data_IF_710938251226
#
_entry.id   IF_710938251226
#
_cell.length_a   1.000
_cell.length_b   1.000
_cell.length_c   1.000
_cell.angle_alpha   90.00
_cell.angle_beta   90.00
_cell.angle_gamma   90.00
#
_symmetry.space_group_name_H-M   'P 1'
#
loop_
_entity.id
_entity.type
_entity.pdbx_description
1 polymer ?
#
# COMPACT_ATOMS: atom_id res chain seq x y z
N UNK A 1 -7.24 15.18 -2.38
CA UNK A 1 -7.17 14.17 -1.84
C UNK A 1 -5.70 12.76 -1.05
N UNK A 2 -6.18 12.31 -0.65
CA UNK A 2 -4.77 11.38 -0.07
C UNK A 2 -5.13 10.31 -0.48
N UNK A 3 -4.50 9.20 -0.85
CA UNK A 3 -4.10 7.71 -1.15
C UNK A 3 -3.20 7.19 -0.16
N UNK A 4 -3.45 6.01 0.09
CA UNK A 4 -2.66 5.02 0.89
C UNK A 4 -2.37 3.75 0.00
N UNK A 5 -0.92 3.83 -0.12
CA UNK A 5 -0.89 1.84 -0.91
C UNK A 5 -0.20 1.68 -0.32
N UNK A 6 -0.49 0.00 -0.14
CA UNK A 6 0.67 -0.80 0.41
C UNK A 6 1.17 -1.62 -0.42
N UNK A 7 2.66 -1.79 0.10
CA UNK A 7 3.96 -2.21 -1.41
C UNK A 7 4.15 -3.21 -0.67
N UNK A 8 4.89 -4.45 -0.50
CA UNK A 8 5.25 -5.52 -1.07
C UNK A 8 6.65 -5.72 -1.43
N UNK A 9 8.02 -5.48 -0.79
CA UNK A 9 9.14 -5.85 -1.28
C UNK A 9 9.20 -7.24 -1.52
N UNK A 10 9.78 -7.66 -2.50
CA UNK A 10 10.52 -8.84 -3.00
C UNK A 10 11.43 -8.42 -3.73
N UNK A 11 11.57 -9.05 -5.17
CA UNK A 11 12.82 -8.35 -5.78
C UNK A 11 12.45 -7.23 -6.51
N UNK A 12 11.62 -6.40 -6.17
CA UNK A 12 11.17 -5.27 -6.37
C UNK A 12 9.87 -4.76 -5.52
N UNK A 13 10.05 -3.43 -5.22
CA UNK A 13 8.74 -2.97 -4.98
C UNK A 13 7.42 -2.97 -5.55
N UNK A 14 6.52 -3.58 -5.14
CA UNK A 14 5.08 -4.03 -5.88
C UNK A 14 3.95 -3.55 -5.41
N UNK A 15 2.93 -2.68 -5.70
CA UNK A 15 1.66 -2.05 -5.12
C UNK A 15 0.67 -3.16 -4.71
N UNK A 16 0.35 -3.64 -3.88
CA UNK A 16 -0.48 -4.55 -3.60
C UNK A 16 -2.09 -4.22 -3.30
N UNK A 17 -1.97 -2.79 -2.82
CA UNK A 17 -3.63 -2.48 -2.62
C UNK A 17 -3.80 -0.88 -2.35
N UNK A 18 -4.60 -0.26 -2.75
CA UNK A 18 -4.79 1.18 -1.98
C UNK A 18 -6.00 1.36 -1.17
N UNK A 19 -6.20 1.93 -0.48
CA UNK A 19 -7.18 2.70 0.21
C UNK A 19 -7.31 4.61 0.54
N UNK A 20 -8.53 4.81 0.54
CA UNK A 20 -8.68 5.89 0.64
C UNK A 20 -8.12 6.15 2.67
N UNK A 21 -8.60 5.37 3.20
CA UNK A 21 -8.61 5.44 4.66
C UNK A 21 -6.97 4.71 5.13
N UNK A 22 -6.18 5.07 5.85
CA UNK A 22 -5.24 4.66 6.37
C UNK A 22 -5.51 3.38 7.03
N UNK A 23 -6.79 3.60 8.06
CA UNK A 23 -6.76 2.38 9.20
C UNK A 23 -7.07 1.31 8.17
N UNK A 24 -8.09 1.80 7.39
CA UNK A 24 -8.58 0.63 6.15
C UNK A 24 -7.05 -0.38 5.54
N UNK A 25 -6.28 0.72 5.25
CA UNK A 25 -4.88 0.43 4.63
C UNK A 25 -3.98 -0.66 5.25
N UNK A 26 -4.08 0.05 6.29
CA UNK A 26 -3.33 -1.06 7.80
C UNK A 26 -3.38 -2.64 8.05
N UNK A 27 -5.27 -1.97 7.75
CA UNK A 27 -6.13 -3.77 8.39
C UNK A 27 -5.37 -4.41 7.43
N UNK A 28 -5.46 -4.36 5.72
CA UNK A 28 -5.77 -4.78 4.74
C UNK A 28 -3.85 -5.63 4.70
N UNK A 29 -3.27 -4.69 5.10
CA UNK A 29 -1.28 -5.07 4.87
C UNK A 29 -1.13 -6.03 6.28
N UNK A 30 -2.00 -6.08 7.29
CA UNK A 30 -1.83 -7.35 8.32
C UNK A 30 -2.37 -8.44 7.94
N UNK A 31 -3.30 -8.76 6.70
CA UNK A 31 -3.98 -9.54 6.47
C UNK A 31 -3.07 -9.95 5.50
N UNK A 32 -2.42 -9.25 4.67
CA UNK A 32 -1.71 -9.69 3.80
C UNK A 32 -0.46 -10.22 4.02
N UNK A 33 0.43 -9.83 4.91
CA UNK A 33 1.43 -10.09 6.10
C UNK A 33 0.92 -11.56 6.50
N UNK A 34 -0.09 -12.12 7.02
CA UNK A 34 -0.51 -12.89 7.42
C UNK A 34 -0.43 -14.27 6.57
N UNK A 35 -1.26 -14.31 5.41
CA UNK A 35 -1.47 -14.75 4.12
C UNK A 35 -0.38 -15.08 3.44
N UNK A 36 0.77 -14.65 3.90
CA UNK A 36 2.21 -14.38 3.10
C UNK A 36 2.94 -15.62 3.20
N UNK A 37 3.47 -16.63 2.54
CA UNK A 37 3.96 -17.92 2.86
C UNK A 37 5.24 -17.14 3.06
N UNK A 38 6.01 -16.41 2.31
CA UNK A 38 7.54 -16.08 2.49
C UNK A 38 7.21 -14.49 3.81
N UNK A 39 8.36 -14.00 3.89
CA UNK A 39 8.92 -12.97 5.24
C UNK A 39 8.76 -11.54 3.81
N UNK A 40 8.22 -10.87 3.39
CA UNK A 40 7.99 -10.25 2.95
C UNK A 40 8.03 -8.62 3.80
N UNK A 41 8.66 -7.46 3.68
CA UNK A 41 8.45 -6.45 4.02
C UNK A 41 7.57 -5.71 3.64
N UNK A 42 6.32 -5.50 3.93
CA UNK A 42 5.33 -4.62 3.83
C UNK A 42 5.64 -3.55 4.08
N UNK A 43 4.73 -2.10 3.83
CA UNK A 43 4.55 -0.48 4.05
C UNK A 43 3.71 0.26 3.07
N UNK A 44 3.13 1.33 4.15
CA UNK A 44 2.54 1.86 2.78
C UNK A 44 2.95 3.31 3.09
N UNK A 45 2.59 3.62 1.72
CA UNK A 45 3.12 5.07 1.63
C UNK A 45 1.55 6.20 1.04
N UNK A 46 1.76 7.29 1.81
CA UNK A 46 0.84 8.15 1.38
C UNK A 46 1.29 9.08 0.03
N UNK A 47 0.03 9.07 -0.62
CA UNK A 47 0.34 10.10 -2.27
C UNK A 47 -0.78 11.09 -1.79
N UNK A 48 -0.66 12.45 -1.88
CA UNK A 48 -1.69 13.49 -2.27
C UNK A 48 -1.69 13.30 -3.54
N UNK A 49 -3.25 13.44 -3.82
CA UNK A 49 -3.71 13.36 -5.45
C UNK A 49 -4.23 14.66 -5.85
N UNK A 50 -3.90 15.49 -6.91
CA UNK A 50 -4.28 16.58 -6.97
C UNK A 50 -5.00 16.45 -7.87
N UNK A 51 -6.29 17.50 -8.57
CA UNK A 51 -7.22 17.71 -9.56
C UNK A 51 -6.25 17.73 -11.19
N UNK A 52 -5.14 18.03 -10.96
CA UNK A 52 -4.76 18.57 -12.19
C UNK A 52 -3.79 17.40 -12.87
N UNK A 53 -2.67 16.67 -11.76
CA UNK A 53 -1.97 15.48 -12.48
C UNK A 53 -1.62 14.73 -11.40
N UNK A 54 -1.95 13.28 -12.03
CA UNK A 54 -1.69 12.15 -11.29
C UNK A 54 -0.41 11.86 -11.36
N UNK A 55 0.96 11.74 -10.60
CA UNK A 55 1.94 11.21 -10.71
C UNK A 55 2.23 9.70 -9.80
N UNK A 56 2.50 8.68 -10.61
CA UNK A 56 2.43 7.62 -9.94
C UNK A 56 3.89 6.70 -10.09
#
# INVERSE_FOLDING_TARGET
MKIYIIYRLGDYAVPQAMSLNRNEAEKFMKILQKHDPYIHDYWIEEKTLSNEVIEI
#
